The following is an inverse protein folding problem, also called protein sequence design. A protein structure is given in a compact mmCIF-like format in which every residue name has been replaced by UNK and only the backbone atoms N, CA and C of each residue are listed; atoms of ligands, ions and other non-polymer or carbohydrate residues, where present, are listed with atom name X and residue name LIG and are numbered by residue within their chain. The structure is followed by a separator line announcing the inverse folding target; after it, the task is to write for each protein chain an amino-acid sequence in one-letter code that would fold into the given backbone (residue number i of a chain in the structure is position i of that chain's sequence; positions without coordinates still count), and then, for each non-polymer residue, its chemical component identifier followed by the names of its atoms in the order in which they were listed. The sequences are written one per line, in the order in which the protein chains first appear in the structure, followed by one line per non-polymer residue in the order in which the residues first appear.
data_IF_124499110150
#
_entry.id   IF_124499110150
#
_cell.length_a   1.000
_cell.length_b   1.000
_cell.length_c   1.000
_cell.angle_alpha   90.00
_cell.angle_beta   90.00
_cell.angle_gamma   90.00
#
_symmetry.space_group_name_H-M   'P 1'
#
loop_
_entity.id
_entity.type
_entity.pdbx_description
1 polymer ?
#
# COMPACT_ATOMS: atom_id res chain seq x y z
N UNK A 1 -23.95 12.82 -17.38
CA UNK A 1 -24.63 12.10 -15.76
C UNK A 1 -23.26 12.10 -15.03
N UNK A 2 -22.69 12.64 -14.19
CA UNK A 2 -21.65 12.61 -13.82
C UNK A 2 -21.53 11.81 -12.48
N UNK A 3 -20.98 10.32 -12.43
CA UNK A 3 -20.95 9.74 -11.00
C UNK A 3 -19.84 10.67 -10.34
N UNK A 4 -19.68 11.43 -9.26
CA UNK A 4 -18.65 12.06 -8.43
C UNK A 4 -18.19 10.63 -7.90
N UNK A 5 -16.66 10.74 -8.32
CA UNK A 5 -15.76 9.70 -7.99
C UNK A 5 -15.24 9.80 -6.19
N UNK A 6 -16.37 9.02 -5.45
CA UNK A 6 -16.63 9.04 -3.75
C UNK A 6 -15.15 8.69 -3.59
N UNK A 7 -14.45 9.31 -3.00
CA UNK A 7 -13.24 9.23 -2.65
C UNK A 7 -13.84 8.00 -1.09
N UNK A 8 -13.17 6.80 -1.36
CA UNK A 8 -13.32 6.16 -0.63
C UNK A 8 -13.13 6.01 1.05
N UNK A 9 -13.77 6.82 2.17
CA UNK A 9 -13.87 6.96 3.09
C UNK A 9 -12.92 6.23 3.80
N UNK A 10 -12.78 4.64 3.61
CA UNK A 10 -12.45 3.51 4.04
C UNK A 10 -10.76 3.84 4.24
N UNK A 11 -10.18 4.62 3.10
CA UNK A 11 -9.03 4.41 2.81
C UNK A 11 -8.00 5.48 3.77
N UNK A 12 -9.05 6.53 4.32
CA UNK A 12 -8.49 7.76 5.20
C UNK A 12 -8.88 6.71 6.51
N UNK A 13 -9.74 6.42 6.44
CA UNK A 13 -10.15 5.44 7.87
C UNK A 13 -8.69 4.24 8.43
N UNK A 14 -8.07 3.67 7.30
CA UNK A 14 -7.03 2.63 7.49
C UNK A 14 -5.58 3.44 7.74
N UNK A 15 -5.72 4.70 7.10
CA UNK A 15 -4.30 5.22 7.24
C UNK A 15 -4.46 5.84 8.48
N UNK A 16 -5.55 6.55 9.25
CA UNK A 16 -5.60 7.33 10.38
C UNK A 16 -5.19 5.99 11.51
N UNK A 17 -6.21 4.83 11.23
CA UNK A 17 -5.95 3.77 12.21
C UNK A 17 -4.17 3.45 12.30
N UNK A 18 -3.33 3.39 11.67
CA UNK A 18 -2.12 2.96 11.82
C UNK A 18 -1.28 4.23 12.16
N UNK A 19 -1.42 5.40 11.85
CA UNK A 19 -0.95 6.47 12.37
C UNK A 19 -1.14 6.55 13.88
N UNK A 20 -2.24 6.24 14.24
CA UNK A 20 -2.78 6.40 15.70
C UNK A 20 -2.25 5.35 16.54
N UNK A 21 -2.31 4.24 15.94
CA UNK A 21 -1.08 2.91 16.68
C UNK A 21 0.37 3.37 16.72
N UNK A 22 1.03 3.88 15.43
CA UNK A 22 2.23 4.65 15.80
C UNK A 22 2.60 5.48 16.81
N UNK A 23 1.71 6.50 16.51
CA UNK A 23 1.78 7.26 17.78
C UNK A 23 1.73 6.71 19.28
N UNK A 24 0.51 6.08 19.44
CA UNK A 24 0.16 5.67 20.78
C UNK A 24 1.57 5.09 21.43
N UNK A 25 2.32 4.08 20.16
CA UNK A 25 3.32 3.48 20.87
C UNK A 25 4.50 4.07 20.89
N UNK A 26 4.81 5.03 20.23
CA UNK A 26 6.34 5.91 20.64
C UNK A 26 5.97 7.01 21.61
N UNK A 27 4.42 7.39 21.79
CA UNK A 27 4.43 7.83 23.17
C UNK A 27 4.13 6.62 24.64
N UNK A 28 4.08 5.87 24.33
CA UNK A 28 4.39 4.53 25.63
C UNK A 28 5.70 4.80 25.42
N UNK A 29 6.41 4.66 24.36
CA UNK A 29 7.86 4.21 25.04
C UNK A 29 8.47 5.61 25.49
N UNK A 30 7.92 6.86 24.92
CA UNK A 30 8.31 8.55 25.81
C UNK A 30 8.13 8.00 26.85
N UNK A 31 7.06 8.07 27.44
CA UNK A 31 6.69 7.91 28.93
C UNK A 31 7.47 6.88 29.85
N UNK A 32 7.51 5.29 29.25
CA UNK A 32 8.53 4.81 29.86
C UNK A 32 9.68 5.04 30.01
N UNK A 33 10.14 5.67 29.29
CA UNK A 33 11.31 6.00 29.24
C UNK A 33 12.10 7.62 30.79
N UNK A 34 11.06 8.21 30.64
CA UNK A 34 10.66 9.27 31.46
C UNK A 34 10.82 8.81 32.85
N UNK A 35 9.10 7.51 33.40
CA UNK A 35 9.34 7.13 34.32
C UNK A 35 10.25 6.32 34.86
N UNK A 36 11.09 5.62 33.90
CA UNK A 36 12.51 4.94 34.25
C UNK A 36 13.41 5.98 34.91
N UNK A 37 13.68 7.19 34.54
CA UNK A 37 14.78 8.07 35.21
C UNK A 37 14.16 8.96 36.42
N UNK A 38 12.13 9.05 36.37
CA UNK A 38 12.26 9.84 37.21
C UNK A 38 12.11 8.67 38.78
N UNK A 39 11.42 7.78 38.59
CA UNK A 39 11.23 6.88 39.35
C UNK A 39 12.17 5.40 39.71
N UNK A 40 13.25 6.07 38.94
CA UNK A 40 14.49 5.07 39.59
C UNK A 40 14.08 3.25 39.32
N UNK A 41 13.05 2.75 38.79
CA UNK A 41 12.76 1.54 38.24
C UNK A 41 13.96 0.50 38.40
N UNK A 42 14.98 0.62 37.69
CA UNK A 42 16.02 -0.76 37.73
C UNK A 42 15.74 -0.47 39.61
N UNK A 43 16.28 -0.11 40.09
CA UNK A 43 16.64 0.32 41.72
C UNK A 43 15.00 -0.45 42.30
N UNK A 44 13.77 0.09 42.68
CA UNK A 44 12.86 -0.26 42.88
C UNK A 44 12.65 -1.86 42.35
N UNK A 45 12.43 -2.43 41.21
CA UNK A 45 12.24 -3.90 40.69
C UNK A 45 13.60 -4.71 40.71
N UNK A 46 14.78 -4.07 40.42
CA UNK A 46 15.86 -5.23 40.47
C UNK A 46 16.78 -5.14 41.80
N UNK A 47 17.05 -3.91 42.61
CA UNK A 47 18.13 -3.67 43.64
C UNK A 47 19.20 -3.44 43.34
N UNK A 48 19.34 -2.94 42.08
CA UNK A 48 20.39 -1.94 41.51
C UNK A 48 21.35 -0.85 42.35
N UNK A 49 22.19 -0.77 42.70
CA UNK A 49 22.30 0.58 42.94
C UNK A 49 21.70 1.71 42.53
N UNK A 50 21.24 2.52 43.66
CA UNK A 50 20.47 3.98 43.64
C UNK A 50 21.51 4.71 42.26
N UNK A 51 20.61 5.01 41.56
CA UNK A 51 20.87 6.03 40.74
C UNK A 51 20.37 7.54 40.20
N UNK A 52 21.12 8.25 40.95
CA UNK A 52 20.73 9.92 40.76
C UNK A 52 20.36 10.01 39.17
N UNK A 53 19.10 10.68 39.54
CA UNK A 53 18.07 11.15 38.55
C UNK A 53 19.23 11.99 37.04
N UNK A 54 19.50 11.19 35.66
CA UNK A 54 20.41 11.70 34.75
C UNK A 54 19.35 12.09 34.12
N UNK A 55 18.74 13.75 33.63
CA UNK A 55 17.73 14.43 32.62
C UNK A 55 18.54 14.05 31.71
N UNK A 56 20.08 13.98 30.96
CA UNK A 56 20.47 13.85 30.45
C UNK A 56 20.95 12.69 29.18
N UNK A 57 20.31 11.55 30.36
CA UNK A 57 19.89 10.11 29.95
C UNK A 57 19.10 9.82 29.21
N UNK A 58 17.82 10.55 29.86
CA UNK A 58 16.16 10.40 29.48
C UNK A 58 16.62 11.61 28.28
N UNK A 59 16.97 12.27 27.61
CA UNK A 59 17.03 13.02 26.52
C UNK A 59 17.76 12.80 25.69
N UNK A 60 19.38 11.57 25.75
CA UNK A 60 19.22 11.00 24.81
C UNK A 60 18.82 9.89 24.31
N UNK A 61 17.82 8.97 25.51
CA UNK A 61 16.63 8.12 24.96
C UNK A 61 15.70 8.04 24.64
N UNK A 62 14.98 9.78 24.57
CA UNK A 62 14.25 10.39 23.73
C UNK A 62 14.11 10.63 22.30
N UNK A 63 15.82 11.46 22.34
CA UNK A 63 15.68 11.96 20.76
C UNK A 63 16.04 10.18 20.09
N UNK A 64 16.73 9.43 20.43
CA UNK A 64 16.43 8.08 19.95
C UNK A 64 15.51 7.45 19.39
N UNK A 65 14.20 7.94 20.42
CA UNK A 65 12.77 6.95 20.26
C UNK A 65 12.35 7.56 19.11
N UNK A 66 12.63 8.91 19.19
CA UNK A 66 11.93 10.43 18.15
C UNK A 66 12.62 10.03 16.57
N UNK A 67 13.56 9.70 16.74
CA UNK A 67 14.56 8.97 15.23
C UNK A 67 14.26 7.84 14.63
N UNK A 68 14.04 6.90 15.38
CA UNK A 68 13.28 5.63 15.31
C UNK A 68 12.03 5.52 14.88
N UNK A 69 11.07 6.68 15.54
CA UNK A 69 9.81 7.04 15.28
C UNK A 69 9.06 7.53 13.64
N UNK A 70 10.48 8.38 13.43
CA UNK A 70 10.26 9.21 12.15
C UNK A 70 10.96 8.17 11.42
N UNK A 71 11.96 7.76 11.08
CA UNK A 71 12.28 6.76 10.52
C UNK A 71 10.83 5.50 10.16
N UNK A 72 10.36 5.10 11.51
CA UNK A 72 9.51 3.71 11.05
C UNK A 72 8.10 4.57 10.55
N UNK A 73 7.90 5.57 10.70
CA UNK A 73 6.95 6.26 10.57
C UNK A 73 6.43 6.62 8.73
N UNK A 74 7.88 7.26 8.21
CA UNK A 74 8.46 7.50 7.13
C UNK A 74 8.14 6.33 5.85
N UNK A 75 9.12 5.25 6.45
CA UNK A 75 8.81 3.86 5.84
C UNK A 75 7.69 3.23 5.53
N UNK A 76 6.92 2.80 6.39
CA UNK A 76 5.04 3.06 6.50
C UNK A 76 4.62 3.86 5.73
N UNK A 77 4.79 4.92 5.81
CA UNK A 77 3.93 6.07 5.02
C UNK A 77 4.03 5.68 3.45
N UNK A 78 5.57 5.25 2.72
CA UNK A 78 6.18 5.29 1.61
C UNK A 78 5.59 3.99 0.92
N UNK A 79 5.65 3.01 1.39
CA UNK A 79 4.98 1.80 1.49
C UNK A 79 3.53 1.95 0.88
N UNK A 80 2.47 2.71 1.93
CA UNK A 80 1.27 2.64 2.26
C UNK A 80 1.08 3.50 0.67
N UNK A 81 1.34 4.58 0.47
CA UNK A 81 1.63 5.06 -1.16
C UNK A 81 1.77 4.44 -2.13
N UNK A 82 2.75 3.23 -2.68
CA UNK A 82 2.74 2.31 -3.15
C UNK A 82 1.49 1.27 -3.27
N UNK A 83 0.69 0.99 -2.21
CA UNK A 83 -0.36 -0.05 -2.49
C UNK A 83 -1.39 0.95 -3.07
N UNK A 84 -1.67 1.83 -2.31
CA UNK A 84 -2.83 3.00 -2.95
C UNK A 84 -2.30 2.78 -4.68
N UNK A 85 -1.99 1.52 -5.92
CA UNK A 85 -1.91 1.78 -6.87
C UNK A 85 -3.39 2.31 -7.60
N UNK A 86 -3.79 3.03 -7.79
CA UNK A 86 -4.88 3.40 -8.56
C UNK A 86 -5.48 2.08 -9.30
N UNK A 87 -6.55 2.00 -8.86
CA UNK A 87 -6.93 1.02 -9.51
C UNK A 87 -7.79 1.15 -11.44
N UNK A 88 -7.05 0.96 -12.26
CA UNK A 88 -7.06 1.06 -13.63
C UNK A 88 -8.97 0.87 -14.05
N UNK A 89 -9.87 1.57 -14.61
CA UNK A 89 -10.93 1.97 -14.68
C UNK A 89 -10.90 1.43 -16.05
N UNK A 90 -11.60 0.37 -16.35
CA UNK A 90 -11.53 -0.37 -17.54
C UNK A 90 -12.84 -0.76 -18.07
N UNK A 91 -13.97 -0.27 -19.64
CA UNK A 91 -15.02 -0.08 -19.92
C UNK A 91 -15.08 -2.04 -20.39
N UNK A 92 -16.36 -2.62 -19.99
CA UNK A 92 -16.51 -3.76 -20.00
C UNK A 92 -16.52 -4.28 -21.05
N UNK A 93 -17.31 -3.36 -22.27
CA UNK A 93 -17.62 -3.37 -23.69
C UNK A 93 -16.61 -2.83 -24.73
N UNK A 94 -15.84 -1.96 -24.43
CA UNK A 94 -14.74 -1.41 -25.83
C UNK A 94 -13.46 -2.09 -24.95
N UNK A 95 -13.58 -2.37 -23.93
CA UNK A 95 -11.92 -2.66 -23.56
C UNK A 95 -10.79 -1.66 -23.42
N UNK A 96 -11.59 -0.31 -23.05
CA UNK A 96 -10.54 0.88 -23.28
C UNK A 96 -10.18 1.04 -21.72
N UNK A 97 -9.82 1.36 -21.25
CA UNK A 97 -8.89 2.56 -19.91
C UNK A 97 -8.84 3.97 -19.79
N UNK A 98 -9.61 4.27 -18.63
CA UNK A 98 -9.80 5.68 -18.48
C UNK A 98 -8.50 5.88 -18.00
N UNK A 99 -8.07 6.80 -18.92
CA UNK A 99 -6.42 7.64 -18.40
C UNK A 99 -6.90 9.00 -17.65
N UNK A 100 -7.57 9.33 -17.75
CA UNK A 100 -8.24 10.97 -17.43
C UNK A 100 -9.76 10.99 -17.27
N UNK A 101 -10.67 11.60 -17.05
CA UNK A 101 -11.91 11.75 -16.62
C UNK A 101 -12.64 11.91 -18.14
N UNK A 102 -12.45 12.49 -18.89
CA UNK A 102 -12.75 12.20 -20.52
C UNK A 102 -11.71 11.35 -21.59
N UNK A 103 -10.27 11.25 -21.09
CA UNK A 103 -9.69 10.83 -21.93
C UNK A 103 -9.57 8.82 -22.05
N UNK A 104 -10.29 7.72 -23.15
CA UNK A 104 -10.12 6.66 -22.98
C UNK A 104 -8.80 6.36 -24.17
N UNK A 105 -8.14 5.44 -23.39
CA UNK A 105 -7.15 4.66 -24.62
C UNK A 105 -7.32 2.77 -24.57
N UNK A 106 -7.52 2.54 -25.66
CA UNK A 106 -7.02 1.29 -25.98
C UNK A 106 -6.58 0.18 -24.66
N UNK A 107 -6.99 -0.66 -23.92
CA UNK A 107 -6.04 -1.30 -22.44
C UNK A 107 -4.64 -1.55 -23.29
N UNK A 108 -4.58 -2.40 -24.65
CA UNK A 108 -3.34 -3.00 -25.10
C UNK A 108 -2.14 -1.28 -24.99
N UNK A 109 -2.90 -0.57 -25.60
CA UNK A 109 -1.37 0.81 -26.05
C UNK A 109 -1.27 1.44 -24.92
N UNK A 110 -2.12 1.23 -23.77
CA UNK A 110 -1.91 1.63 -22.18
C UNK A 110 -0.42 1.02 -21.38
N UNK A 111 -0.72 -0.42 -21.91
CA UNK A 111 -0.18 -1.19 -21.36
C UNK A 111 1.48 -1.12 -22.24
N UNK A 112 1.33 -0.91 -23.31
CA UNK A 112 2.89 -0.52 -24.20
C UNK A 112 3.56 0.82 -23.81
N UNK A 113 2.58 1.56 -23.66
CA UNK A 113 3.05 2.96 -22.87
C UNK A 113 3.74 3.35 -21.54
N UNK A 114 3.10 2.26 -20.64
CA UNK A 114 3.39 2.01 -19.29
C UNK A 114 4.42 1.28 -19.17
N UNK A 115 4.47 0.39 -19.74
CA UNK A 115 5.58 -0.85 -19.42
C UNK A 115 5.90 -1.16 -21.13
N UNK A 116 7.67 -1.56 -20.44
CA UNK A 116 8.32 -2.20 -21.53
C UNK A 116 8.40 -3.75 -22.32
N UNK A 117 7.13 -4.07 -22.42
CA UNK A 117 6.96 -5.44 -22.69
C UNK A 117 5.84 -5.34 -24.43
N UNK A 118 6.61 -6.42 -24.87
CA UNK A 118 6.24 -6.61 -26.29
C UNK A 118 4.74 -7.29 -26.39
N UNK A 119 4.08 -7.35 -27.01
CA UNK A 119 2.92 -7.61 -26.92
C UNK A 119 2.34 -8.67 -28.85
N UNK A 120 2.15 -9.85 -28.32
CA UNK A 120 1.65 -10.86 -29.31
C UNK A 120 0.40 -11.03 -29.04
N UNK A 121 -0.48 -10.57 -30.21
CA UNK A 121 -1.79 -11.15 -30.92
C UNK A 121 -1.90 -12.49 -30.82
N UNK A 122 -2.51 -13.73 -29.94
CA UNK A 122 -2.46 -15.21 -30.51
C UNK A 122 -3.90 -15.07 -30.21
N UNK A 123 -4.73 -16.20 -30.51
CA UNK A 123 -5.66 -17.32 -29.53
C UNK A 123 -5.00 -17.52 -28.62
N UNK A 124 -6.12 -17.78 -27.76
CA UNK A 124 -6.16 -18.78 -26.70
C UNK A 124 -6.45 -19.98 -26.89
N UNK A 125 -5.77 -20.78 -26.18
CA UNK A 125 -5.61 -22.72 -26.78
C UNK A 125 -7.65 -22.70 -27.01
N UNK A 126 -8.26 -22.13 -25.86
CA UNK A 126 -9.64 -22.27 -26.11
C UNK A 126 -10.27 -22.05 -27.15
N UNK A 127 -10.33 -20.68 -27.41
CA UNK A 127 -10.36 -19.70 -28.77
C UNK A 127 -9.64 -21.17 -30.11
N UNK A 128 -8.82 -21.08 -30.19
CA UNK A 128 -8.45 -22.18 -30.98
C UNK A 128 -8.84 -23.19 -31.38
N UNK A 129 -9.28 -23.84 -30.27
CA UNK A 129 -9.67 -24.98 -30.39
C UNK A 129 -11.31 -24.96 -30.57
N UNK A 130 -11.84 -23.64 -30.17
CA UNK A 130 -12.89 -23.42 -31.14
C UNK A 130 -13.71 -23.58 -32.14
N UNK A 131 -12.34 -22.47 -32.91
CA UNK A 131 -12.14 -21.88 -34.33
C UNK A 131 -11.79 -23.28 -35.21
N UNK A 132 -11.22 -24.41 -34.87
CA UNK A 132 -11.23 -25.48 -35.62
C UNK A 132 -12.58 -26.29 -35.40
N UNK A 133 -13.11 -26.43 -34.57
CA UNK A 133 -14.59 -27.13 -34.27
C UNK A 133 -15.65 -26.24 -35.03
N UNK A 134 -15.36 -24.97 -35.72
CA UNK A 134 -16.81 -24.38 -35.99
C UNK A 134 -15.84 -24.87 -37.83
N UNK A 135 -14.65 -24.48 -37.68
CA UNK A 135 -14.36 -25.02 -39.34
C UNK A 135 -14.33 -26.47 -40.31
N UNK A 136 -14.42 -27.78 -38.92
CA UNK A 136 -14.83 -28.77 -39.51
C UNK A 136 -16.02 -29.17 -39.10
N UNK A 137 -16.92 -28.35 -39.03
CA UNK A 137 -18.41 -27.96 -39.10
C UNK A 137 -18.77 -27.68 -40.57
N UNK A 138 -18.24 -26.47 -40.94
CA UNK A 138 -18.41 -25.78 -42.13
C UNK A 138 -17.81 -26.61 -43.22
N UNK A 139 -16.58 -27.54 -43.31
CA UNK A 139 -16.35 -28.26 -44.26
C UNK A 139 -17.20 -29.77 -44.07
N UNK A 140 -18.14 -30.04 -43.84
CA UNK A 140 -19.29 -30.58 -43.48
C UNK A 140 -20.45 -30.28 -44.09
N UNK A 141 -20.74 -29.34 -43.95
CA UNK A 141 -22.30 -28.78 -44.63
C UNK A 141 -21.71 -28.49 -45.90
N UNK A 142 -20.47 -28.35 -46.70
CA UNK A 142 -20.70 -28.26 -48.34
C UNK A 142 -20.32 -29.62 -48.78
N UNK A 143 -20.73 -30.47 -48.72
CA UNK A 143 -20.99 -32.21 -49.39
C UNK A 143 -22.18 -32.28 -49.25
#
# INVERSE_FOLDING_TARGET
MDAPHKKSALDTDAFSSVAFWQFLSFGILLCFAWVNEMFDLPHQVFGSDPSEPDFYRASMMTAAIITVGVVSVGHTYEKQKSLLRPLLMSCLYCHRVQIDKEKWMHVEEYFIQHYPIEMDRGACPDCQAMLQSVSARDGANKT
#
